data_IF_353258180420
#
_entry.id   IF_353258180420
#
_cell.length_a   1.000
_cell.length_b   1.000
_cell.length_c   1.000
_cell.angle_alpha   90.00
_cell.angle_beta   90.00
_cell.angle_gamma   90.00
#
_symmetry.space_group_name_H-M   'P 1'
#
loop_
_entity.id
_entity.type
_entity.pdbx_description
1 polymer ?
#
# COMPACT_ATOMS: atom_id res chain seq x y z
N UNK A 1 1.94 -18.06 -18.97
CA UNK A 1 2.51 -17.45 -18.06
C UNK A 1 1.72 -17.34 -16.90
N UNK A 2 1.71 -17.36 -15.60
CA UNK A 2 1.23 -16.84 -14.56
C UNK A 2 1.54 -15.30 -14.32
N UNK A 3 0.33 -14.41 -14.22
CA UNK A 3 0.86 -12.82 -14.25
C UNK A 3 1.45 -12.69 -13.25
N UNK A 4 2.58 -11.41 -13.27
CA UNK A 4 3.13 -10.97 -12.20
C UNK A 4 2.44 -10.27 -11.11
N UNK A 5 2.29 -10.36 -9.61
CA UNK A 5 1.97 -9.71 -8.68
C UNK A 5 1.50 -8.23 -9.46
N UNK A 6 3.02 -7.55 -10.04
CA UNK A 6 2.25 -5.85 -10.75
C UNK A 6 1.41 -5.99 -11.73
N UNK A 7 1.07 -6.88 -12.05
CA UNK A 7 0.07 -7.23 -13.62
C UNK A 7 -1.31 -7.47 -12.96
N UNK A 8 -1.31 -8.31 -12.03
CA UNK A 8 -2.40 -8.44 -10.91
C UNK A 8 -3.15 -7.06 -10.43
N UNK A 9 -2.16 -6.64 -9.61
CA UNK A 9 -2.47 -5.46 -8.55
C UNK A 9 -3.17 -4.14 -9.89
N UNK A 10 -2.20 -4.01 -10.66
CA UNK A 10 -2.53 -2.93 -12.27
C UNK A 10 -4.01 -3.49 -12.39
N UNK A 11 -4.77 -4.49 -12.47
CA UNK A 11 -5.93 -4.78 -13.27
C UNK A 11 -6.69 -4.45 -12.07
N UNK A 12 -6.32 -5.01 -10.94
CA UNK A 12 -7.36 -4.96 -9.47
C UNK A 12 -7.62 -3.14 -9.33
N UNK A 13 -6.46 -2.18 -9.46
CA UNK A 13 -6.83 -1.01 -8.89
C UNK A 13 -7.23 -0.51 -10.16
N UNK A 14 -7.34 -0.85 -11.66
CA UNK A 14 -7.96 -0.23 -12.66
C UNK A 14 -9.09 -0.58 -12.47
N UNK A 15 -9.88 -1.87 -11.83
CA UNK A 15 -10.95 -2.30 -12.16
C UNK A 15 -11.60 -1.66 -10.61
N UNK A 16 -10.98 -1.50 -9.22
CA UNK A 16 -11.19 -0.97 -8.35
C UNK A 16 -11.78 0.67 -8.83
N UNK A 17 -11.01 1.18 -9.33
CA UNK A 17 -11.49 2.76 -9.61
C UNK A 17 -12.63 2.71 -10.66
N UNK A 18 -12.74 1.99 -11.63
CA UNK A 18 -13.89 2.16 -12.58
C UNK A 18 -14.90 1.69 -12.09
N UNK A 19 -15.35 0.79 -11.10
CA UNK A 19 -16.49 0.47 -10.20
C UNK A 19 -16.63 1.68 -9.22
N UNK A 20 -15.91 2.47 -8.61
CA UNK A 20 -16.33 3.43 -7.56
C UNK A 20 -16.92 4.85 -8.75
N UNK A 21 -17.73 4.58 -7.90
CA UNK A 21 -18.43 6.25 -8.17
C UNK A 21 -17.41 7.68 -7.45
N UNK A 22 -16.48 7.37 -8.00
CA UNK A 22 -15.28 8.22 -7.44
C UNK A 22 -14.78 7.50 -5.88
N UNK A 23 -13.53 7.66 -6.12
CA UNK A 23 -12.86 7.50 -4.43
C UNK A 23 -13.36 8.73 -3.40
N UNK A 24 -13.18 8.28 -2.56
CA UNK A 24 -13.35 9.44 -1.68
C UNK A 24 -12.86 8.87 0.18
N UNK A 25 -11.87 10.15 0.90
CA UNK A 25 -11.24 9.85 2.18
C UNK A 25 -11.46 11.34 2.79
N UNK A 26 -11.48 11.07 4.09
CA UNK A 26 -11.17 12.31 4.93
C UNK A 26 -9.58 12.99 4.60
N UNK A 27 -9.69 14.26 4.22
CA UNK A 27 -8.24 14.79 4.21
C UNK A 27 -7.66 14.44 5.52
N UNK A 28 -6.47 14.40 5.63
CA UNK A 28 -5.48 14.61 6.55
C UNK A 28 -3.82 15.81 6.58
N UNK A 29 -4.09 16.71 6.66
CA UNK A 29 -2.90 17.29 6.60
C UNK A 29 -1.63 17.27 7.23
N UNK A 30 -1.66 16.46 8.18
CA UNK A 30 -0.56 15.66 8.88
C UNK A 30 -0.31 14.56 8.31
N UNK A 31 -1.14 13.69 7.21
CA UNK A 31 -0.79 12.68 6.71
C UNK A 31 -0.54 13.42 4.93
N UNK A 32 -0.08 13.55 4.49
CA UNK A 32 -0.01 13.90 2.97
C UNK A 32 0.82 12.98 2.45
N UNK A 33 -0.46 12.78 1.29
CA UNK A 33 -0.20 11.46 0.20
C UNK A 33 -0.85 11.79 -1.48
N UNK A 34 0.58 11.63 -2.23
CA UNK A 34 0.15 11.68 -3.76
C UNK A 34 -0.86 10.84 -4.42
N UNK A 35 -1.77 10.44 -3.46
CA UNK A 35 -3.59 9.99 -3.75
C UNK A 35 -3.80 10.86 -3.18
N UNK A 36 -4.09 12.08 -2.47
CA UNK A 36 -5.17 13.26 -2.79
C UNK A 36 -5.27 14.02 -4.04
N UNK A 37 -6.62 13.73 -4.68
CA UNK A 37 -6.40 14.74 -6.22
C UNK A 37 -6.86 16.65 -5.39
N UNK A 38 -6.84 16.56 -4.15
CA UNK A 38 -7.36 18.35 -4.17
C UNK A 38 -6.70 18.31 -2.13
N UNK A 39 -6.08 19.47 -2.21
CA UNK A 39 -6.43 19.75 -0.50
C UNK A 39 -7.50 19.95 -0.05
N UNK A 40 -8.11 20.39 1.19
CA UNK A 40 -9.25 20.78 2.09
C UNK A 40 -8.76 21.34 3.52
N UNK A 41 -9.70 20.63 4.46
CA UNK A 41 -9.29 21.18 5.80
C UNK A 41 -9.47 19.65 6.25
N UNK A 42 -8.96 19.43 7.50
CA UNK A 42 -8.85 18.12 8.06
C UNK A 42 -10.22 17.47 8.27
N UNK A 43 -10.43 16.34 7.77
CA UNK A 43 -12.00 15.50 8.24
C UNK A 43 -12.75 15.72 7.30
N UNK A 44 -12.88 16.62 5.62
CA UNK A 44 -13.54 16.89 4.92
C UNK A 44 -13.02 15.62 3.56
N UNK A 45 -14.25 15.25 2.97
CA UNK A 45 -13.84 13.96 2.18
C UNK A 45 -13.30 14.58 0.88
N UNK A 46 -12.09 14.42 0.09
CA UNK A 46 -11.63 14.81 -0.75
C UNK A 46 -11.74 13.59 -1.97
N UNK A 47 -11.33 13.71 -3.36
CA UNK A 47 -11.36 12.64 -3.90
C UNK A 47 -9.58 12.08 -3.99
N UNK A 48 -9.52 11.42 -4.16
CA UNK A 48 -8.49 10.38 -4.01
C UNK A 48 -8.26 9.08 -5.31
N UNK A 49 -7.14 8.64 -5.55
CA UNK A 49 -7.03 7.74 -6.43
C UNK A 49 -5.50 7.08 -5.76
N UNK A 50 -5.50 5.78 -6.41
CA UNK A 50 -4.55 5.36 -6.25
C UNK A 50 -3.17 5.73 -7.64
N UNK A 51 -1.73 6.07 -7.07
CA UNK A 51 -0.89 6.59 -7.76
C UNK A 51 0.10 5.86 -7.36
N UNK A 52 0.75 5.21 -8.77
CA UNK A 52 2.02 4.49 -9.07
C UNK A 52 3.23 5.25 -8.73
N UNK A 53 4.09 4.53 -7.11
CA UNK A 53 5.20 5.25 -6.58
C UNK A 53 6.53 5.64 -7.62
N UNK A 54 6.82 6.94 -7.28
CA UNK A 54 7.84 7.54 -7.54
C UNK A 54 8.69 8.88 -6.88
N UNK A 55 10.06 8.16 -6.48
CA UNK A 55 10.70 7.04 -6.83
C UNK A 55 9.90 5.92 -6.05
N UNK A 56 10.00 4.65 -6.42
CA UNK A 56 9.28 3.46 -5.94
C UNK A 56 10.52 2.98 -4.53
N UNK A 57 9.81 2.53 -3.93
CA UNK A 57 10.01 2.22 -2.60
C UNK A 57 11.40 1.12 -2.45
N UNK A 58 12.20 0.59 -1.80
CA UNK A 58 12.86 -0.48 -1.29
C UNK A 58 13.00 -1.50 0.11
N UNK A 59 12.87 -2.26 0.21
CA UNK A 59 13.01 -2.95 1.56
C UNK A 59 14.28 -3.32 1.74
N UNK A 60 15.55 -3.17 1.13
CA UNK A 60 16.49 -3.30 0.68
C UNK A 60 17.11 -3.34 2.47
N UNK A 61 16.77 -2.10 2.97
CA UNK A 61 17.06 -1.66 4.41
C UNK A 61 16.23 -2.95 5.50
N UNK A 62 15.19 -3.35 5.45
CA UNK A 62 15.37 -4.47 6.22
C UNK A 62 15.96 -5.46 6.22
N UNK A 63 15.96 -6.05 4.42
CA UNK A 63 16.72 -6.98 4.33
C UNK A 63 18.26 -7.36 4.95
N UNK A 64 18.41 -6.11 4.88
CA UNK A 64 20.19 -5.77 5.40
C UNK A 64 20.08 -5.76 6.94
N UNK A 65 19.23 -5.15 7.24
CA UNK A 65 19.05 -5.01 9.04
C UNK A 65 19.13 -6.60 9.54
N UNK A 66 18.07 -7.58 8.95
CA UNK A 66 17.72 -8.37 9.46
C UNK A 66 18.89 -9.82 8.43
N UNK A 67 19.09 -9.72 7.83
CA UNK A 67 20.06 -10.08 6.88
C UNK A 67 19.68 -11.53 6.44
N UNK A 68 17.96 -11.28 5.78
CA UNK A 68 17.50 -12.19 5.04
C UNK A 68 16.37 -11.38 4.09
N UNK A 69 16.16 -12.79 3.13
CA UNK A 69 15.78 -12.15 1.91
C UNK A 69 13.96 -11.94 2.28
N UNK A 70 13.32 -11.27 1.56
CA UNK A 70 11.63 -10.64 1.56
C UNK A 70 11.52 -11.61 0.01
N UNK A 71 10.34 -12.22 0.09
CA UNK A 71 9.72 -12.35 -0.80
C UNK A 71 9.42 -11.40 -1.77
N UNK A 72 10.23 -11.25 -3.23
CA UNK A 72 9.75 -10.31 -4.15
C UNK A 72 8.77 -9.81 -4.65
N UNK A 73 7.70 -11.18 -4.63
CA UNK A 73 6.18 -10.98 -4.90
C UNK A 73 5.60 -9.72 -3.50
N UNK A 74 6.01 -9.74 -2.48
CA UNK A 74 5.61 -8.69 -1.36
C UNK A 74 6.01 -7.83 -1.59
N UNK A 75 7.39 -7.49 -1.65
CA UNK A 75 8.05 -6.30 -2.08
C UNK A 75 7.59 -5.06 -3.21
N UNK A 76 7.20 -6.08 -4.30
CA UNK A 76 6.56 -5.61 -5.40
C UNK A 76 5.03 -5.25 -5.08
N UNK A 77 4.22 -5.77 -4.63
CA UNK A 77 3.46 -5.37 -3.76
C UNK A 77 2.67 -3.96 -3.18
N UNK A 78 4.16 -4.17 -2.04
CA UNK A 78 4.12 -3.05 -1.19
C UNK A 78 4.84 -1.45 -1.66
N UNK A 79 5.05 -1.82 -2.83
CA UNK A 79 6.11 -0.53 -4.07
C UNK A 79 5.55 -0.55 -5.18
N UNK A 80 4.64 -0.86 -5.23
CA UNK A 80 3.80 -0.75 -7.15
C UNK A 80 2.95 0.46 -6.97
N UNK A 81 2.41 0.71 -5.95
CA UNK A 81 1.22 1.98 -5.25
C UNK A 81 1.40 2.84 -4.26
N UNK A 82 1.15 3.54 -4.32
CA UNK A 82 0.69 4.25 -3.28
C UNK A 82 -0.77 4.42 -3.17
N UNK A 83 -1.66 4.25 -1.87
CA UNK A 83 -3.18 3.69 -2.07
C UNK A 83 -3.45 3.99 -0.78
N UNK A 84 -4.29 4.05 -0.47
CA UNK A 84 -5.36 3.90 0.79
C UNK A 84 -5.58 2.32 0.41
N UNK A 85 -6.17 1.72 1.67
CA UNK A 85 -6.51 0.38 1.43
C UNK A 85 -7.65 0.13 0.77
N UNK A 86 -7.58 -1.38 -0.19
CA UNK A 86 -8.44 -1.41 -0.95
C UNK A 86 -9.40 -2.94 -1.03
N UNK A 87 -11.14 -2.42 -0.42
CA UNK A 87 -11.44 -3.21 -0.26
C UNK A 87 -11.82 -4.07 -1.26
N UNK A 88 -11.83 -5.71 -0.39
CA UNK A 88 -11.71 -6.87 -1.61
C UNK A 88 -12.76 -8.06 -1.30
N UNK A 89 -13.28 -8.42 -1.89
CA UNK A 89 -13.98 -9.38 -1.83
C UNK A 89 -13.54 -11.06 -2.50
N UNK A 90 -13.12 -12.01 -0.98
CA UNK A 90 -12.34 -13.07 -1.28
C UNK A 90 -13.39 -14.34 -1.00
N UNK A 91 -13.07 -15.28 -1.86
CA UNK A 91 -14.01 -16.91 -1.32
C UNK A 91 -14.22 -16.83 0.12
N UNK A 92 -13.66 -16.45 1.06
CA UNK A 92 -13.11 -16.08 2.70
C UNK A 92 -14.42 -15.24 3.30
N UNK A 93 -14.76 -14.05 2.17
CA UNK A 93 -15.52 -13.09 2.71
C UNK A 93 -14.92 -11.71 2.65
N UNK A 94 -15.74 -10.95 2.87
CA UNK A 94 -14.80 -9.38 2.46
C UNK A 94 -13.18 -9.11 3.22
N UNK A 95 -12.75 -8.67 2.76
CA UNK A 95 -11.67 -8.06 3.25
C UNK A 95 -10.90 -6.92 3.05
N UNK A 96 -9.83 -6.87 3.48
CA UNK A 96 -9.29 -5.53 3.12
C UNK A 96 -7.69 -5.61 2.71
N UNK A 97 -7.19 -5.01 1.38
CA UNK A 97 -5.89 -5.19 1.06
C UNK A 97 -5.25 -4.35 1.49
N UNK A 98 -4.37 -4.56 2.69
CA UNK A 98 -3.54 -3.22 3.38
C UNK A 98 -2.37 -2.46 1.82
N UNK A 99 -2.45 -1.51 1.72
CA UNK A 99 -1.38 -0.61 0.59
C UNK A 99 -0.32 0.47 1.88
N UNK A 100 0.45 0.77 1.05
CA UNK A 100 1.40 1.87 1.38
C UNK A 100 0.51 3.44 0.97
N UNK A 101 -0.06 4.71 2.04
CA UNK A 101 -0.27 5.84 1.87
C UNK A 101 0.33 6.96 1.16
N UNK A 102 1.39 6.45 1.50
CA UNK A 102 2.69 7.48 1.60
C UNK A 102 4.23 7.41 1.85
N UNK A 103 5.47 7.90 1.83
CA UNK A 103 6.42 7.31 1.84
C UNK A 103 6.48 7.45 3.36
N UNK A 104 6.06 8.33 4.36
CA UNK A 104 6.08 7.87 5.74
C UNK A 104 5.30 6.48 6.63
N UNK A 105 4.41 6.09 5.93
CA UNK A 105 3.85 5.13 5.88
C UNK A 105 4.81 3.70 5.67
N UNK A 106 5.45 3.97 4.29
CA UNK A 106 6.39 2.93 4.00
C UNK A 106 7.05 2.73 4.72
N UNK A 107 7.48 3.77 5.08
CA UNK A 107 8.74 3.85 6.99
C UNK A 107 8.07 2.92 8.21
N UNK A 108 7.05 3.32 8.68
CA UNK A 108 6.25 2.73 9.18
C UNK A 108 5.90 0.93 9.30
N UNK A 109 5.31 0.78 8.12
CA UNK A 109 5.58 -0.88 7.41
C UNK A 109 6.73 -1.41 7.51
N UNK A 110 7.84 -0.78 7.50
CA UNK A 110 9.46 -1.52 7.30
C UNK A 110 9.47 -1.61 8.82
N UNK A 111 8.88 -0.81 9.60
CA UNK A 111 9.28 -0.76 11.46
C UNK A 111 8.41 -2.06 11.82
N UNK A 112 7.42 -2.10 11.77
CA UNK A 112 6.25 -3.47 11.81
C UNK A 112 6.46 -4.22 11.03
N UNK A 113 7.25 -4.52 10.06
CA UNK A 113 7.57 -5.87 9.46
C UNK A 113 8.64 -6.50 10.31
N UNK A 114 9.93 -5.56 10.80
CA UNK A 114 10.46 -5.44 11.53
C UNK A 114 10.65 -6.21 12.63
N UNK A 115 9.52 -5.79 13.63
CA UNK A 115 8.98 -5.98 15.06
C UNK A 115 8.75 -7.38 14.72
N UNK A 116 7.51 -7.47 13.65
CA UNK A 116 7.26 -8.67 13.43
C UNK A 116 7.73 -9.84 13.17
N UNK A 117 9.18 -9.45 12.44
CA UNK A 117 9.85 -10.96 11.86
C UNK A 117 10.68 -11.00 13.50
N UNK A 118 11.11 -10.46 13.93
CA UNK A 118 12.03 -10.26 15.42
C UNK A 118 11.20 -10.95 16.17
N UNK A 119 9.49 -11.28 16.67
CA UNK A 119 9.33 -11.67 17.39
C UNK A 119 8.80 -12.51 17.01
N UNK A 120 8.81 -13.55 15.44
CA UNK A 120 9.02 -14.68 15.15
C UNK A 120 10.14 -15.62 15.13
N UNK A 121 11.23 -14.48 14.96
CA UNK A 121 12.57 -15.69 15.06
C UNK A 121 12.93 -15.81 16.63
N UNK A 122 12.27 -15.21 17.84
CA UNK A 122 12.60 -15.48 18.99
C UNK A 122 11.50 -16.98 19.70
N UNK A 123 10.67 -17.17 18.80
CA UNK A 123 9.69 -18.28 19.15
C UNK A 123 10.15 -19.58 18.58
#
# INVERSE_FOLDING_TARGET
>A
MALTISAQLDKFVSSYVEQAEGLKIAFDSEWPSPCYETTAQDGELVRWSPTLQSPVQSFSNVEEALSLELNPDYCEYFTRYYSDNLKANAPQGRCELLQVFNSEDFERLQQNLIGHLLMKQRL
#
